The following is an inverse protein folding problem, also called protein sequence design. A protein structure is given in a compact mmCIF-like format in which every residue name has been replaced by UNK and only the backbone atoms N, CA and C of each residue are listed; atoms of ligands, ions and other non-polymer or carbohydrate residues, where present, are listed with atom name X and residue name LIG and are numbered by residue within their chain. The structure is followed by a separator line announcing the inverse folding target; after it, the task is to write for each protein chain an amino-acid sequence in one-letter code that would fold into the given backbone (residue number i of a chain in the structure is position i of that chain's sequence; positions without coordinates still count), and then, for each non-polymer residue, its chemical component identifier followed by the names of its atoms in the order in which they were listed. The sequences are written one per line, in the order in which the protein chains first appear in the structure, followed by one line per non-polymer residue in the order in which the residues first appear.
data_IF_554192832418
#
_entry.id   IF_554192832418
#
_cell.length_a   1.000
_cell.length_b   1.000
_cell.length_c   1.000
_cell.angle_alpha   90.00
_cell.angle_beta   90.00
_cell.angle_gamma   90.00
#
_symmetry.space_group_name_H-M   'P 1'
#
loop_
_entity.id
_entity.type
_entity.pdbx_description
1 polymer ?
#
# COMPACT_ATOMS: atom_id res chain seq x y z
N UNK A 1 -30.40 -3.95 -65.76
CA UNK A 1 -29.89 -4.44 -64.59
C UNK A 1 -28.81 -3.67 -63.62
N UNK A 2 -29.28 -3.35 -62.56
CA UNK A 2 -28.50 -2.81 -61.95
C UNK A 2 -28.32 -3.50 -60.64
N UNK A 3 -26.96 -4.24 -59.77
CA UNK A 3 -27.14 -5.28 -59.17
C UNK A 3 -26.07 -4.04 -58.29
N UNK A 4 -27.04 -3.88 -56.66
CA UNK A 4 -26.58 -3.35 -55.49
C UNK A 4 -26.09 -4.12 -54.67
N UNK A 5 -24.59 -3.82 -54.56
CA UNK A 5 -23.74 -4.84 -53.60
C UNK A 5 -23.68 -4.44 -52.13
N UNK A 6 -24.45 -4.68 -51.35
CA UNK A 6 -24.26 -4.52 -49.76
C UNK A 6 -22.82 -5.00 -49.26
N UNK A 7 -22.32 -3.62 -48.85
CA UNK A 7 -21.13 -3.84 -47.99
C UNK A 7 -21.58 -3.83 -46.54
N UNK A 8 -21.79 -5.16 -46.14
CA UNK A 8 -21.51 -5.24 -44.24
C UNK A 8 -20.28 -5.16 -43.81
N UNK A 9 -20.19 -3.76 -43.33
CA UNK A 9 -19.24 -3.52 -42.16
C UNK A 9 -19.50 -4.23 -40.87
N UNK A 10 -18.86 -5.04 -41.10
CA UNK A 10 -18.98 -5.56 -39.73
C UNK A 10 -18.06 -4.45 -38.04
N UNK A 11 -18.94 -4.26 -37.37
CA UNK A 11 -17.93 -3.21 -36.35
C UNK A 11 -17.58 -4.17 -35.42
N UNK A 12 -16.37 -4.75 -35.09
CA UNK A 12 -15.45 -5.33 -34.14
C UNK A 12 -15.86 -3.99 -32.97
N UNK A 13 -16.46 -4.22 -31.82
CA UNK A 13 -16.44 -4.24 -30.43
C UNK A 13 -15.28 -4.95 -29.91
N UNK A 14 -14.38 -3.89 -29.75
CA UNK A 14 -13.49 -3.89 -28.72
C UNK A 14 -13.88 -3.57 -27.12
N UNK A 15 -14.42 -5.21 -26.65
CA UNK A 15 -14.04 -5.25 -25.25
C UNK A 15 -13.14 -4.97 -24.46
N UNK A 16 -12.83 -3.73 -23.82
CA UNK A 16 -11.51 -3.68 -22.83
C UNK A 16 -12.06 -4.14 -21.86
N UNK A 17 -11.44 -5.46 -21.52
CA UNK A 17 -11.80 -6.05 -20.22
C UNK A 17 -11.32 -5.34 -19.19
N UNK A 18 -11.66 -4.57 -18.64
CA UNK A 18 -11.13 -3.77 -17.35
C UNK A 18 -10.37 -5.09 -16.48
N UNK A 19 -9.03 -5.09 -16.47
CA UNK A 19 -8.58 -5.61 -15.26
C UNK A 19 -8.92 -5.42 -13.85
N UNK A 20 -9.50 -6.28 -13.48
CA UNK A 20 -10.17 -5.96 -11.95
C UNK A 20 -8.73 -5.52 -11.56
N UNK A 21 -8.73 -4.11 -10.96
CA UNK A 21 -7.89 -4.01 -9.74
C UNK A 21 -7.74 -4.65 -8.96
N UNK A 22 -6.99 -5.56 -7.92
CA UNK A 22 -7.07 -5.96 -6.79
C UNK A 22 -7.19 -5.22 -5.43
N UNK A 23 -7.82 -5.80 -4.80
CA UNK A 23 -8.13 -5.37 -3.17
C UNK A 23 -6.76 -5.09 -2.55
N UNK A 24 -6.77 -4.06 -2.25
CA UNK A 24 -5.37 -3.37 -1.70
C UNK A 24 -5.35 -3.24 -0.40
N UNK A 25 -7.16 -3.06 0.49
CA UNK A 25 -7.55 -2.94 1.87
C UNK A 25 -8.49 -2.58 1.77
N UNK A 26 -8.97 -2.07 3.47
CA UNK A 26 -10.40 -1.41 3.50
C UNK A 26 -10.70 -0.48 4.65
N UNK A 27 -11.42 0.05 3.93
CA UNK A 27 -11.45 1.47 5.89
C UNK A 27 -12.08 0.44 6.83
N UNK A 28 -10.98 0.63 7.85
CA UNK A 28 -11.22 0.46 9.35
C UNK A 28 -12.33 1.41 10.14
N UNK A 29 -11.51 2.67 9.63
CA UNK A 29 -12.65 3.74 10.23
C UNK A 29 -12.32 4.96 9.96
N UNK A 30 -12.88 5.94 9.79
CA UNK A 30 -12.96 7.30 9.36
C UNK A 30 -13.35 8.51 10.21
N UNK A 31 -12.95 9.54 10.23
CA UNK A 31 -13.82 10.73 10.50
C UNK A 31 -13.73 12.13 9.82
N UNK A 32 -14.38 13.05 9.59
CA UNK A 32 -14.71 13.73 8.93
C UNK A 32 -14.76 13.63 7.13
N UNK A 33 -14.38 14.09 6.06
CA UNK A 33 -15.02 13.42 4.52
C UNK A 33 -13.64 13.07 4.25
N UNK A 34 -13.95 11.69 3.75
CA UNK A 34 -12.61 11.16 2.67
C UNK A 34 -13.30 11.01 1.21
N UNK A 35 -12.93 10.88 0.82
CA UNK A 35 -12.62 11.00 -1.00
C UNK A 35 -11.76 10.18 -1.58
N UNK A 36 -12.37 9.16 -2.69
CA UNK A 36 -11.71 8.22 -3.05
C UNK A 36 -11.68 8.62 -4.71
N UNK A 37 -11.00 8.60 -5.70
CA UNK A 37 -10.97 8.49 -6.97
C UNK A 37 -10.39 7.37 -7.20
N UNK A 38 -11.06 6.63 -8.28
CA UNK A 38 -10.48 5.15 -9.04
C UNK A 38 -10.38 6.08 -10.47
N UNK A 39 -9.26 5.30 -11.46
CA UNK A 39 -9.38 5.61 -12.56
C UNK A 39 -9.88 6.45 -13.17
N UNK A 40 -9.90 8.08 -12.84
CA UNK A 40 -10.02 9.27 -13.15
C UNK A 40 -11.94 9.24 -13.18
N UNK A 41 -12.99 8.37 -12.49
CA UNK A 41 -13.87 8.42 -12.46
C UNK A 41 -14.72 9.39 -11.51
N UNK A 42 -15.66 9.46 -11.34
CA UNK A 42 -15.96 10.92 -10.01
C UNK A 42 -15.58 10.10 -9.07
N UNK A 43 -15.38 11.95 -8.20
CA UNK A 43 -15.21 11.34 -6.98
C UNK A 43 -16.16 10.82 -5.76
N UNK A 44 -15.70 9.64 -5.18
CA UNK A 44 -17.05 8.85 -4.08
C UNK A 44 -16.49 9.16 -3.08
N UNK A 45 -17.27 9.29 -1.62
CA UNK A 45 -17.19 9.49 -0.34
C UNK A 45 -17.08 8.14 0.16
N UNK A 46 -15.98 7.90 0.64
CA UNK A 46 -15.49 6.59 1.50
C UNK A 46 -16.66 6.79 2.03
N UNK A 47 -16.84 5.47 3.00
CA UNK A 47 -17.43 4.91 4.32
C UNK A 47 -16.63 3.43 4.85
N UNK A 48 -16.75 2.88 6.17
CA UNK A 48 -16.45 2.09 6.99
C UNK A 48 -16.96 0.89 6.08
N UNK A 49 -15.59 0.14 6.00
CA UNK A 49 -15.90 -1.22 5.42
C UNK A 49 -15.53 -1.13 3.97
N UNK A 50 -15.98 -0.07 3.10
CA UNK A 50 -15.42 0.33 1.73
C UNK A 50 -13.75 -0.78 1.39
N UNK A 51 -14.10 -1.36 0.68
CA UNK A 51 -12.67 -1.60 0.15
C UNK A 51 -12.21 -0.74 -0.86
N UNK A 52 -10.36 -0.51 -0.96
CA UNK A 52 -9.58 0.46 -1.40
C UNK A 52 -8.61 -0.31 -2.44
N UNK A 53 -8.32 -0.16 -3.46
CA UNK A 53 -7.93 -0.87 -4.34
C UNK A 53 -6.70 -0.07 -5.03
N UNK A 54 -5.75 -1.12 -5.95
CA UNK A 54 -4.60 -0.80 -6.52
C UNK A 54 -5.18 0.51 -7.60
N UNK A 55 -4.67 1.23 -7.79
CA UNK A 55 -5.04 2.91 -8.64
C UNK A 55 -5.74 3.60 -7.95
N UNK A 56 -6.17 3.46 -6.64
CA UNK A 56 -7.40 4.48 -5.99
C UNK A 56 -5.97 5.90 -5.73
N UNK A 57 -6.86 6.82 -5.19
CA UNK A 57 -6.61 8.08 -4.96
C UNK A 57 -7.33 9.00 -4.08
N UNK A 58 -7.01 8.44 -2.66
CA UNK A 58 -7.74 9.12 -1.37
C UNK A 58 -7.05 9.66 -1.44
N UNK A 59 -8.44 10.88 -0.66
CA UNK A 59 -8.49 12.52 -0.36
C UNK A 59 -8.89 12.60 0.88
N UNK A 60 -8.00 13.02 1.99
CA UNK A 60 -8.91 13.89 3.42
C UNK A 60 -8.69 15.25 3.55
N UNK A 61 -10.03 15.47 3.78
CA UNK A 61 -10.15 17.16 4.05
C UNK A 61 -9.58 17.44 5.57
N UNK A 62 -9.34 18.82 5.79
CA UNK A 62 -8.66 19.67 6.67
C UNK A 62 -8.87 18.60 8.23
N UNK A 63 -10.14 18.25 8.65
CA UNK A 63 -10.56 17.82 9.88
C UNK A 63 -10.94 16.49 10.04
N UNK A 64 -10.18 15.83 8.84
CA UNK A 64 -10.49 14.49 8.52
C UNK A 64 -8.96 13.56 8.46
N UNK A 65 -9.66 12.10 8.78
CA UNK A 65 -8.89 11.34 8.71
C UNK A 65 -9.38 9.43 8.54
N UNK A 66 -8.23 8.94 7.73
CA UNK A 66 -9.39 7.44 7.80
C UNK A 66 -7.71 6.54 8.36
N UNK A 67 -8.61 5.42 8.43
CA UNK A 67 -7.53 4.57 9.19
C UNK A 67 -7.58 2.73 8.40
N UNK A 68 -6.81 2.90 7.14
CA UNK A 68 -6.82 1.63 6.28
C UNK A 68 -6.44 0.06 6.40
N UNK A 69 -7.22 -1.14 6.62
CA UNK A 69 -6.33 -2.58 7.09
C UNK A 69 -6.00 -2.87 5.83
N UNK A 70 -4.81 -3.24 5.46
CA UNK A 70 -4.16 -3.51 4.40
C UNK A 70 -4.55 -4.58 4.08
N UNK A 71 -4.52 -5.53 2.66
CA UNK A 71 -4.71 -7.42 2.90
C UNK A 71 -3.12 -7.86 3.39
N UNK A 72 -2.41 -6.97 3.44
CA UNK A 72 -1.13 -7.97 4.17
C UNK A 72 -1.12 -7.83 5.77
N UNK A 73 -1.65 -7.33 6.10
CA UNK A 73 -2.10 -6.79 7.56
C UNK A 73 -1.68 -5.84 8.04
N UNK A 74 -0.70 -4.80 7.11
CA UNK A 74 -0.49 -3.55 7.81
C UNK A 74 -1.27 -2.25 7.64
N UNK A 75 -1.62 -1.63 8.06
CA UNK A 75 -2.60 0.15 7.90
C UNK A 75 -2.08 1.09 7.38
N UNK A 76 -2.49 2.38 7.62
CA UNK A 76 -2.05 3.07 6.67
C UNK A 76 -3.29 4.30 7.66
N UNK A 77 -2.62 5.29 8.17
CA UNK A 77 -3.62 6.09 9.12
C UNK A 77 -3.03 7.53 8.16
N UNK A 78 -4.99 7.86 7.17
CA UNK A 78 -3.93 9.13 6.90
C UNK A 78 -4.49 10.80 7.81
N UNK A 79 -3.79 11.80 7.70
CA UNK A 79 -4.12 12.51 8.17
C UNK A 79 -5.40 13.82 7.79
N UNK A 80 -5.50 14.58 8.04
CA UNK A 80 -6.14 15.98 7.35
C UNK A 80 -5.05 16.37 6.67
N UNK A 81 -6.15 16.63 5.45
CA UNK A 81 -5.24 17.43 4.09
C UNK A 81 -4.32 16.79 3.00
N UNK A 82 -4.56 15.25 3.53
CA UNK A 82 -3.93 14.23 2.52
C UNK A 82 -4.60 13.86 1.60
N UNK A 83 -3.29 13.19 0.99
CA UNK A 83 -3.45 12.85 -0.76
C UNK A 83 -2.53 12.07 -1.06
N UNK A 84 -2.83 10.65 -0.57
CA UNK A 84 -2.33 9.32 -1.09
C UNK A 84 -3.04 8.92 -2.49
N UNK A 85 -1.78 7.77 -3.38
CA UNK A 85 -2.28 6.99 -3.73
C UNK A 85 -1.79 5.65 -4.31
N UNK A 86 -2.30 4.48 -4.39
CA UNK A 86 -2.08 2.93 -4.31
C UNK A 86 -1.22 2.95 -5.48
N UNK A 87 0.10 3.30 -5.41
CA UNK A 87 0.75 2.22 -7.07
C UNK A 87 0.98 1.21 -7.40
N UNK A 88 0.57 -0.01 -6.44
CA UNK A 88 0.59 -1.02 -6.51
C UNK A 88 0.74 -2.08 -5.01
N UNK A 89 -0.60 -2.62 -4.97
CA UNK A 89 -0.75 -3.32 -4.21
C UNK A 89 -0.90 -5.03 -3.50
N UNK A 90 -0.20 -5.72 -4.06
CA UNK A 90 -0.02 -7.37 -4.70
C UNK A 90 0.14 -8.02 -3.15
N UNK A 91 -0.42 -8.54 -2.66
CA UNK A 91 0.19 -9.98 -1.54
C UNK A 91 -0.63 -11.21 -2.17
N UNK A 92 0.41 -12.16 -2.97
CA UNK A 92 -0.26 -13.20 -3.45
C UNK A 92 0.06 -14.55 -2.19
N UNK A 93 -1.00 -15.00 -2.27
CA UNK A 93 -0.82 -16.17 -1.11
C UNK A 93 0.23 -17.28 -1.64
N UNK A 94 0.02 -17.42 -2.67
CA UNK A 94 1.60 -18.44 -3.17
C UNK A 94 2.93 -17.68 -3.86
N UNK A 95 2.60 -17.16 -3.63
CA UNK A 95 4.01 -16.38 -4.64
C UNK A 95 4.98 -14.83 -4.05
N UNK A 96 5.43 -15.21 -2.76
CA UNK A 96 5.34 -14.04 -2.15
C UNK A 96 6.50 -12.94 -2.76
N UNK A 97 7.19 -13.51 -3.79
CA UNK A 97 8.32 -12.96 -4.55
C UNK A 97 7.10 -11.88 -5.55
N UNK A 98 6.16 -12.34 -5.67
CA UNK A 98 5.68 -10.95 -6.20
C UNK A 98 4.81 -9.83 -5.66
N UNK A 99 5.13 -10.23 -4.59
CA UNK A 99 4.68 -9.49 -3.70
C UNK A 99 4.90 -7.68 -3.47
N UNK A 100 4.35 -6.94 -3.29
CA UNK A 100 4.16 -5.60 -3.41
C UNK A 100 3.88 -4.70 -2.56
N UNK A 101 4.15 -3.55 -2.23
CA UNK A 101 3.44 -2.10 -1.68
C UNK A 101 3.80 -0.95 -1.87
N UNK A 102 3.35 -0.62 -3.01
CA UNK A 102 4.09 0.89 -3.58
C UNK A 102 3.05 1.94 -3.21
N UNK A 103 3.51 2.98 -2.39
CA UNK A 103 2.36 4.30 -2.26
C UNK A 103 3.19 5.66 -2.71
N UNK A 104 2.41 6.46 -3.47
CA UNK A 104 2.85 7.70 -3.04
C UNK A 104 1.93 8.62 -2.31
N UNK A 105 2.48 9.17 -1.44
CA UNK A 105 2.04 10.31 -0.78
C UNK A 105 2.21 11.86 -1.38
N UNK A 106 0.94 12.34 -2.07
CA UNK A 106 0.85 13.33 -3.00
C UNK A 106 1.47 14.47 -1.98
N UNK A 107 0.56 14.88 -1.21
CA UNK A 107 0.77 15.87 0.21
C UNK A 107 0.50 15.43 1.29
N UNK A 108 0.59 15.76 2.37
CA UNK A 108 -0.04 15.37 3.57
C UNK A 108 0.72 15.03 4.32
N UNK A 109 0.04 14.20 5.58
CA UNK A 109 0.47 13.34 6.37
C UNK A 109 -0.17 11.85 6.14
N UNK A 110 0.69 10.52 6.73
CA UNK A 110 0.55 9.52 6.86
C UNK A 110 1.42 8.48 7.90
N UNK A 111 0.16 7.57 8.75
CA UNK A 111 1.55 6.57 9.60
C UNK A 111 0.94 5.53 8.87
N UNK A 112 2.21 4.59 8.61
CA UNK A 112 2.18 3.39 8.54
C UNK A 112 2.99 2.39 9.12
N UNK A 113 1.98 1.53 9.55
CA UNK A 113 2.77 0.43 10.37
C UNK A 113 2.40 -0.79 9.11
N UNK A 114 3.41 -1.53 8.65
CA UNK A 114 4.15 -2.20 7.64
C UNK A 114 3.56 -3.62 8.06
N UNK A 115 2.80 -4.18 7.04
CA UNK A 115 2.32 -5.65 7.17
C UNK A 115 3.19 -6.50 6.76
N UNK A 116 2.96 -7.74 6.12
CA UNK A 116 3.75 -8.97 5.59
C UNK A 116 4.91 -8.79 4.98
N UNK A 117 4.39 -7.39 3.58
CA UNK A 117 5.09 -7.60 2.10
C UNK A 117 6.38 -7.06 2.74
N UNK A 118 6.37 -5.41 3.72
CA UNK A 118 7.72 -5.28 4.24
C UNK A 118 8.42 -6.02 5.09
N UNK A 119 7.54 -6.58 6.26
CA UNK A 119 8.46 -7.75 6.83
C UNK A 119 9.52 -8.97 6.48
N UNK A 120 8.69 -9.67 5.26
CA UNK A 120 9.41 -10.58 4.60
C UNK A 120 10.12 -9.99 3.80
N UNK A 121 9.88 -9.00 2.87
CA UNK A 121 10.58 -8.39 1.70
C UNK A 121 11.06 -6.87 1.67
N UNK A 122 11.57 -5.98 2.32
CA UNK A 122 11.48 -5.24 2.42
C UNK A 122 12.03 -4.21 1.54
N UNK A 123 12.64 -4.67 0.35
CA UNK A 123 12.48 -3.74 -1.30
C UNK A 123 11.60 -3.67 -1.59
N UNK A 124 10.64 -5.09 -1.48
CA UNK A 124 9.11 -5.10 -2.28
C UNK A 124 8.12 -3.60 -1.60
N UNK A 125 8.31 -3.07 -0.47
CA UNK A 125 7.63 -1.96 0.04
C UNK A 125 8.24 -0.41 -0.23
N UNK A 126 7.51 0.27 -0.81
CA UNK A 126 8.20 1.69 -1.33
C UNK A 126 7.20 2.80 -0.77
N UNK A 127 7.65 4.00 -0.41
CA UNK A 127 6.96 4.95 0.00
C UNK A 127 7.20 5.68 -0.77
N UNK A 128 6.80 6.64 -1.63
CA UNK A 128 7.35 7.82 -2.73
C UNK A 128 6.82 9.08 -2.40
N UNK A 129 7.49 10.51 -2.23
CA UNK A 129 6.51 11.74 -2.08
C UNK A 129 7.49 12.03 -3.51
N UNK A 130 7.09 13.21 -4.03
CA UNK A 130 7.80 14.05 -5.00
C UNK A 130 9.37 14.46 -4.98
N UNK A 131 9.92 14.19 -3.37
CA UNK A 131 11.09 14.87 -3.11
C UNK A 131 12.09 13.02 -3.15
N UNK A 132 11.59 12.44 -2.22
CA UNK A 132 12.23 11.36 -1.83
C UNK A 132 11.34 10.17 -1.95
N UNK A 133 12.17 8.91 -2.21
CA UNK A 133 11.29 7.51 -1.63
C UNK A 133 12.23 7.25 -0.80
N UNK A 134 11.23 6.45 0.35
CA UNK A 134 11.44 5.74 1.51
C UNK A 134 11.43 4.16 1.40
N UNK A 135 12.58 3.67 1.78
CA UNK A 135 12.58 2.25 1.57
C UNK A 135 12.94 2.45 3.18
N UNK A 136 11.74 0.60 3.74
CA UNK A 136 11.42 0.33 5.28
C UNK A 136 12.60 -0.93 5.68
N UNK A 137 12.29 -1.31 6.89
CA UNK A 137 13.26 -2.39 7.39
C UNK A 137 11.90 -2.85 8.74
N UNK A 138 10.95 -2.76 8.49
CA UNK A 138 9.68 -4.10 9.47
C UNK A 138 9.31 -2.79 10.38
N UNK A 139 8.92 -1.49 10.19
CA UNK A 139 8.37 -0.33 10.44
C UNK A 139 7.10 0.39 10.90
N UNK A 140 7.08 1.09 12.08
CA UNK A 140 5.95 1.76 11.92
C UNK A 140 6.75 3.45 12.32
N UNK A 141 6.32 4.08 11.20
CA UNK A 141 7.13 5.42 10.82
C UNK A 141 5.49 6.43 10.51
N UNK A 142 6.19 7.57 10.45
CA UNK A 142 4.96 8.33 9.55
C UNK A 142 5.85 9.51 9.01
N UNK A 143 5.18 9.60 7.83
CA UNK A 143 5.61 10.21 7.04
C UNK A 143 4.60 11.52 6.42
N UNK A 144 5.51 12.72 6.77
CA UNK A 144 4.84 14.23 6.27
C UNK A 144 5.23 14.51 5.04
N UNK A 145 4.88 15.05 3.85
CA UNK A 145 4.85 15.87 2.56
C UNK A 145 4.14 17.13 3.08
N UNK A 146 4.95 18.55 3.19
CA UNK A 146 4.38 19.84 2.79
C UNK A 146 4.85 20.67 1.41
N UNK A 147 4.04 20.68 0.75
CA UNK A 147 4.85 21.38 -1.02
C UNK A 147 4.52 22.74 0.06
N UNK A 148 5.58 23.81 -0.58
CA UNK A 148 5.23 25.11 -0.44
C UNK A 148 3.83 25.78 -0.31
N UNK A 149 3.87 26.66 0.22
CA UNK A 149 2.02 27.02 0.86
C UNK A 149 0.83 26.32 1.26
N UNK A 150 1.47 24.90 1.31
CA UNK A 150 0.82 24.11 2.88
C UNK A 150 0.91 23.95 3.42
N UNK A 151 1.91 23.92 4.34
CA UNK A 151 2.96 23.69 5.45
C UNK A 151 2.02 24.52 6.61
N UNK A 152 1.83 23.97 7.40
CA UNK A 152 1.52 24.60 8.70
C UNK A 152 2.47 25.69 9.23
N UNK A 153 2.13 26.45 10.10
CA UNK A 153 2.94 27.71 10.32
C UNK A 153 4.02 27.00 10.73
N UNK A 154 5.12 27.81 11.01
CA UNK A 154 6.56 26.88 11.52
C UNK A 154 6.65 26.21 10.97
N UNK A 155 6.44 25.00 9.58
CA UNK A 155 6.67 24.27 9.33
C UNK A 155 7.76 24.53 7.90
N UNK A 156 9.18 24.12 8.11
CA UNK A 156 9.55 24.25 6.58
C UNK A 156 9.00 23.61 5.61
N UNK A 157 8.93 24.07 4.24
CA UNK A 157 8.09 22.97 3.44
C UNK A 157 9.52 21.77 2.89
N UNK A 158 8.69 20.11 2.79
CA UNK A 158 9.65 19.51 2.73
C UNK A 158 8.83 18.39 3.07
N UNK A 159 9.75 16.99 3.22
CA UNK A 159 9.56 15.63 3.70
C UNK A 159 9.85 15.42 5.04
N UNK A 160 9.26 15.19 5.87
CA UNK A 160 9.58 14.47 7.26
C UNK A 160 9.35 13.24 7.07
N UNK A 161 10.15 12.55 7.78
CA UNK A 161 9.58 11.12 8.32
C UNK A 161 10.32 10.96 9.75
N UNK A 162 9.60 10.44 10.76
CA UNK A 162 9.51 10.12 11.95
C UNK A 162 9.42 8.62 12.32
N UNK A 163 10.19 7.65 12.63
CA UNK A 163 10.63 6.50 13.28
C UNK A 163 10.07 5.73 14.48
N UNK A 164 8.86 5.39 14.47
CA UNK A 164 7.94 4.67 15.90
C UNK A 164 8.80 3.65 16.31
N UNK A 165 8.77 2.40 15.49
CA UNK A 165 9.37 1.60 15.43
C UNK A 165 10.66 0.55 13.98
N UNK A 166 11.49 0.06 14.27
CA UNK A 166 12.16 -0.29 13.22
C UNK A 166 13.07 0.58 12.39
N UNK A 167 13.56 0.44 11.37
CA UNK A 167 14.41 1.86 10.74
C UNK A 167 13.42 2.05 8.99
N UNK A 168 13.99 3.20 9.04
CA UNK A 168 13.47 3.43 7.57
C UNK A 168 14.83 4.48 7.04
N UNK A 169 14.80 4.47 5.21
CA UNK A 169 16.32 5.00 4.81
C UNK A 169 15.25 6.05 3.75
N UNK A 170 15.50 7.45 3.75
CA UNK A 170 14.89 8.39 2.49
C UNK A 170 16.42 8.82 1.86
N UNK A 171 16.03 7.57 0.51
CA UNK A 171 16.17 8.02 -0.62
C UNK A 171 15.87 9.34 -1.36
N UNK A 172 17.07 10.33 -1.73
CA UNK A 172 17.25 11.24 -2.60
C UNK A 172 18.06 11.46 -3.55
N UNK A 173 17.79 12.06 -4.58
CA UNK A 173 19.08 12.35 -5.74
C UNK A 173 19.93 13.12 -5.05
N UNK A 174 20.34 13.55 -4.04
CA UNK A 174 21.59 14.30 -3.52
C UNK A 174 21.98 12.78 -1.68
N UNK A 175 21.78 12.30 -1.87
CA UNK A 175 22.51 11.10 -0.92
C UNK A 175 21.03 10.52 0.01
N UNK A 176 21.28 9.79 0.69
CA UNK A 176 20.76 8.93 1.89
C UNK A 176 20.54 9.13 3.00
N UNK A 177 19.33 9.10 3.84
CA UNK A 177 19.88 9.55 5.39
C UNK A 177 19.08 8.20 5.91
N UNK A 178 19.53 7.35 6.73
CA UNK A 178 18.92 6.22 7.31
C UNK A 178 18.27 6.89 8.83
N UNK A 179 17.28 6.65 9.44
CA UNK A 179 16.57 6.44 10.75
C UNK A 179 16.32 5.35 11.86
N UNK A 180 16.40 5.81 12.56
CA UNK A 180 16.27 4.46 13.45
C UNK A 180 14.91 4.59 14.50
N UNK A 181 14.38 4.04 15.42
CA UNK A 181 13.42 4.04 16.32
C UNK A 181 13.93 5.48 16.88
N UNK A 182 12.67 6.37 17.67
CA UNK A 182 12.95 7.42 18.22
C UNK A 182 13.52 8.76 16.87
N UNK A 183 13.78 8.89 15.80
CA UNK A 183 14.84 9.47 15.03
C UNK A 183 13.61 10.14 14.27
N UNK A 184 13.73 11.41 13.49
CA UNK A 184 12.77 12.29 12.83
C UNK A 184 13.65 12.96 11.72
N UNK A 185 13.64 12.95 10.47
CA UNK A 185 14.95 13.14 9.00
C UNK A 185 13.58 14.49 8.56
N UNK A 186 14.67 14.86 7.59
CA UNK A 186 14.25 15.46 6.92
C UNK A 186 14.90 16.47 5.28
N UNK A 187 14.20 16.12 4.63
CA UNK A 187 14.56 16.81 3.26
C UNK A 187 13.95 17.41 2.61
N UNK A 188 14.45 18.98 2.10
CA UNK A 188 13.75 20.30 2.16
C UNK A 188 13.13 20.03 0.69
N UNK A 189 12.17 20.88 0.19
CA UNK A 189 11.48 21.15 -0.78
C UNK A 189 12.61 21.50 -2.29
N UNK A 190 13.06 22.14 -1.96
CA UNK A 190 14.03 22.37 -3.25
C UNK A 190 14.83 20.92 -3.69
N UNK A 191 15.10 20.01 -2.89
CA UNK A 191 16.08 18.98 -3.25
C UNK A 191 17.54 20.03 -3.09
N UNK A 192 17.75 21.06 -2.73
CA UNK A 192 19.01 21.26 -2.50
C UNK A 192 20.35 20.35 -2.15
N UNK A 193 20.22 19.94 -0.88
CA UNK A 193 20.47 18.97 0.21
C UNK A 193 20.08 17.74 0.11
N UNK A 194 21.20 17.01 0.64
CA UNK A 194 20.90 15.34 1.23
C UNK A 194 20.15 15.37 2.49
N UNK A 195 18.91 14.63 2.70
CA UNK A 195 18.15 14.31 3.45
C UNK A 195 19.20 14.16 4.79
N UNK A 196 18.10 14.73 5.75
CA UNK A 196 18.96 14.89 6.98
C UNK A 196 18.72 14.63 8.60
N UNK A 197 19.20 13.52 9.46
CA UNK A 197 19.03 13.69 10.61
C UNK A 197 18.20 14.91 11.48
N UNK A 198 16.94 15.26 12.49
CA UNK A 198 16.65 16.58 12.94
C UNK A 198 17.05 16.04 14.48
N UNK A 199 17.48 17.01 14.82
CA UNK A 199 18.09 17.30 16.52
C UNK A 199 16.65 17.42 17.16
N UNK A 200 15.50 17.19 17.21
CA UNK A 200 14.02 17.03 17.61
C UNK A 200 13.24 16.57 16.91
N UNK A 201 12.29 16.33 17.27
CA UNK A 201 10.77 15.41 16.53
C UNK A 201 10.00 16.67 16.65
N UNK A 202 9.56 16.95 14.98
CA UNK A 202 8.70 18.40 15.27
C UNK A 202 7.96 18.63 16.00
N UNK A 203 7.01 19.32 16.39
CA UNK A 203 5.92 19.65 17.49
C UNK A 203 4.70 19.11 16.95
N UNK A 204 4.57 19.02 15.23
CA UNK A 204 3.46 18.81 14.75
C UNK A 204 3.28 17.36 14.51
N UNK A 205 3.99 16.40 15.07
CA UNK A 205 3.78 14.85 15.39
C UNK A 205 2.81 15.32 16.38
N UNK A 206 3.10 15.70 17.66
CA UNK A 206 2.43 15.58 18.72
C UNK A 206 0.74 15.88 18.39
N UNK A 207 0.42 16.51 17.19
CA UNK A 207 -1.22 17.07 17.25
C UNK A 207 -1.47 15.24 16.41
N UNK A 208 -0.67 15.13 15.69
CA UNK A 208 -0.91 13.62 14.83
C UNK A 208 -1.21 12.18 15.78
N UNK A 209 -0.59 12.19 17.11
CA UNK A 209 -0.68 11.25 18.27
C UNK A 209 -1.80 11.88 18.88
N UNK A 210 -2.36 13.06 19.05
CA UNK A 210 -4.24 13.20 19.22
C UNK A 210 -4.89 12.43 18.74
N UNK A 211 -4.42 12.16 17.26
CA UNK A 211 -5.84 11.69 16.47
C UNK A 211 -5.31 10.35 16.42
N UNK A 212 -4.37 9.72 16.99
CA UNK A 212 -3.99 7.84 17.08
C UNK A 212 -4.86 7.59 18.28
N UNK A 213 -4.69 7.86 19.34
CA UNK A 213 -5.34 8.25 20.92
C UNK A 213 -6.39 7.13 20.79
N UNK A 214 -7.50 7.96 20.35
CA UNK A 214 -8.90 7.11 20.08
C UNK A 214 -8.90 6.06 18.93
N UNK A 215 -7.75 5.91 17.99
CA UNK A 215 -7.68 4.67 17.56
C UNK A 215 -6.78 3.72 18.16
N UNK A 216 -6.10 3.78 18.99
CA UNK A 216 -5.06 3.08 20.01
C UNK A 216 -6.02 1.31 19.96
N UNK A 217 -6.92 1.25 20.41
CA UNK A 217 -7.69 0.07 20.35
C UNK A 217 -7.70 -0.73 18.97
N UNK A 218 -7.93 -0.13 18.00
CA UNK A 218 -8.52 -0.70 16.59
C UNK A 218 -7.05 -1.17 16.00
N UNK A 219 -6.03 -0.08 16.27
CA UNK A 219 -4.61 -0.41 15.73
C UNK A 219 -4.45 -1.47 16.54
N UNK A 220 -4.33 -2.00 18.06
CA UNK A 220 -3.55 -2.88 18.50
C UNK A 220 -4.40 -4.09 18.08
N UNK A 221 -6.03 -3.71 17.14
CA UNK A 221 -6.45 -5.42 16.85
C UNK A 221 -5.97 -5.80 15.69
N UNK A 222 -5.47 -4.49 14.57
CA UNK A 222 -4.96 -4.49 13.40
C UNK A 222 -3.57 -5.12 13.53
N UNK A 223 -2.90 -4.88 14.52
CA UNK A 223 -1.40 -4.89 14.70
C UNK A 223 -1.46 -6.86 15.21
N UNK A 224 -2.32 -7.31 16.31
CA UNK A 224 -2.64 -8.35 16.53
C UNK A 224 -3.04 -9.66 15.42
N UNK A 225 -3.99 -9.18 14.19
CA UNK A 225 -4.25 -9.49 13.26
C UNK A 225 -3.13 -9.85 11.94
N UNK A 226 -2.00 -8.51 12.21
CA UNK A 226 -0.59 -8.61 11.60
C UNK A 226 0.39 -9.65 12.23
N UNK A 227 0.89 -10.07 13.36
CA UNK A 227 1.38 -10.51 14.07
C UNK A 227 0.81 -12.49 13.69
N UNK A 228 -0.56 -12.71 13.51
CA UNK A 228 -0.92 -13.90 13.19
C UNK A 228 -0.75 -14.31 12.23
N UNK A 229 -0.71 -13.20 10.98
CA UNK A 229 -0.27 -13.74 9.55
C UNK A 229 0.81 -13.89 9.55
N UNK A 230 1.69 -12.97 9.80
CA UNK A 230 3.62 -13.13 9.77
C UNK A 230 4.18 -14.67 10.78
N UNK A 231 3.37 -14.39 11.43
CA UNK A 231 3.83 -16.38 12.77
C UNK A 231 3.17 -17.36 11.70
N UNK A 232 1.87 -17.09 11.15
CA UNK A 232 1.91 -18.29 9.96
C UNK A 232 2.18 -18.51 8.78
N UNK A 233 3.04 -17.17 7.98
CA UNK A 233 3.67 -17.08 7.57
C UNK A 233 5.03 -18.10 7.37
N UNK A 234 5.48 -17.45 8.84
CA UNK A 234 7.11 -18.06 9.49
C UNK A 234 6.61 -19.53 9.40
N UNK A 235 6.03 -20.24 9.83
CA UNK A 235 5.67 -21.55 10.14
C UNK A 235 5.25 -22.06 8.77
N UNK A 236 4.89 -21.96 8.10
CA UNK A 236 4.58 -22.73 6.45
C UNK A 236 5.62 -22.28 5.74
N UNK A 237 6.41 -21.47 6.03
CA UNK A 237 8.47 -21.27 5.43
C UNK A 237 8.86 -22.17 5.39
N UNK A 238 9.07 -22.44 7.19
CA UNK A 238 9.75 -23.52 7.99
C UNK A 238 9.39 -25.10 7.53
N UNK A 239 8.36 -25.38 7.54
CA UNK A 239 7.64 -26.80 7.05
C UNK A 239 7.97 -26.63 5.30
N UNK A 240 8.14 -25.65 4.78
CA UNK A 240 8.39 -26.17 3.16
C UNK A 240 9.88 -26.58 3.19
N UNK A 241 10.85 -25.54 4.56
CA UNK A 241 12.41 -25.90 4.40
C UNK A 241 12.20 -27.59 4.62
N UNK A 242 11.71 -27.44 5.63
CA UNK A 242 11.86 -28.74 6.64
C UNK A 242 11.38 -29.93 5.76
N UNK A 243 10.93 -30.18 4.76
CA UNK A 243 10.38 -30.94 3.55
C UNK A 243 11.89 -31.54 2.92
N UNK A 244 11.96 -32.72 2.31
CA UNK A 244 13.04 -32.97 2.20
C UNK A 244 12.87 -32.93 0.66
N UNK A 245 14.15 -32.36 -0.09
CA UNK A 245 13.76 -32.37 -1.57
C UNK A 245 13.68 -33.90 -2.12
N UNK A 246 12.27 -33.97 -3.10
CA UNK A 246 11.78 -35.64 -3.59
C UNK A 246 11.08 -35.94 -2.43
N UNK A 247 10.86 -35.91 -1.62
CA UNK A 247 9.36 -36.20 -0.99
C UNK A 247 8.21 -36.60 -1.73
N UNK A 248 7.51 -37.71 -1.75
CA UNK A 248 6.20 -38.23 -2.89
C UNK A 248 5.83 -37.21 -2.57
N UNK A 249 4.90 -36.43 -3.31
CA UNK A 249 3.96 -35.87 -3.38
C UNK A 249 2.88 -36.52 -2.92
N UNK A 250 1.88 -36.65 -2.20
CA UNK A 250 0.82 -37.39 -1.50
C UNK A 250 -0.28 -37.60 -2.78
N UNK A 251 -0.57 -38.99 -3.37
CA UNK A 251 -1.73 -38.98 -4.44
C UNK A 251 -3.01 -38.17 -4.59
N UNK A 252 -3.17 -37.45 -3.56
CA UNK A 252 -3.71 -36.24 -3.60
C UNK A 252 -3.39 -34.63 -4.60
N UNK A 253 -1.81 -34.53 -4.01
CA UNK A 253 -1.44 -33.65 -4.54
C UNK A 253 -1.11 -33.69 -6.22
N UNK A 254 -0.49 -34.88 -6.24
CA UNK A 254 -0.27 -35.23 -7.97
C UNK A 254 -1.29 -35.44 -8.61
N UNK A 255 -2.30 -36.02 -8.50
CA UNK A 255 -3.94 -35.63 -8.96
C UNK A 255 -4.32 -34.12 -9.23
N UNK A 256 -3.88 -33.40 -8.28
CA UNK A 256 -4.18 -31.48 -8.39
C UNK A 256 -3.17 -31.02 -9.31
N UNK A 257 -2.15 -32.06 -9.44
CA UNK A 257 -1.20 -31.42 -10.51
C UNK A 257 -1.93 -31.83 -11.80
N UNK A 258 -1.77 -33.07 -11.97
CA UNK A 258 -2.32 -33.83 -13.25
C UNK A 258 -3.52 -32.77 -14.15
N UNK A 259 -4.29 -32.71 -12.71
CA UNK A 259 -5.34 -32.30 -13.02
C UNK A 259 -5.37 -30.23 -13.48
N UNK A 260 -4.68 -29.85 -13.29
CA UNK A 260 -4.03 -28.41 -13.24
C UNK A 260 -3.17 -28.58 -14.63
N UNK A 261 -2.64 -29.61 -14.68
CA UNK A 261 -2.10 -29.85 -15.99
C UNK A 261 -2.58 -30.00 -17.54
N UNK A 262 -3.94 -30.94 -17.17
CA UNK A 262 -4.78 -31.11 -18.67
C UNK A 262 -5.92 -30.16 -18.41
N UNK A 263 -6.08 -28.90 -17.54
CA UNK A 263 -7.19 -27.87 -18.04
C UNK A 263 -6.94 -27.36 -19.14
N UNK A 264 -7.27 -27.37 -20.38
CA UNK A 264 -7.30 -26.20 -21.22
C UNK A 264 -7.47 -24.77 -21.06
N UNK A 265 -6.64 -23.31 -21.55
CA UNK A 265 -7.01 -22.39 -20.98
C UNK A 265 -8.32 -22.02 -20.90
N UNK A 266 -9.58 -22.63 -21.83
CA UNK A 266 -10.97 -22.49 -22.15
C UNK A 266 -11.20 -22.56 -20.68
N UNK A 267 -11.14 -23.97 -19.74
CA UNK A 267 -11.92 -24.53 -18.73
C UNK A 267 -11.49 -23.60 -17.20
N UNK A 268 -9.84 -23.05 -17.28
CA UNK A 268 -9.35 -21.94 -16.32
C UNK A 268 -10.14 -20.61 -16.64
N UNK A 269 -10.98 -20.15 -17.67
CA UNK A 269 -11.58 -19.27 -17.55
C UNK A 269 -12.69 -19.13 -17.35
N UNK A 270 -13.45 -20.33 -17.14
CA UNK A 270 -15.03 -20.82 -16.86
C UNK A 270 -15.08 -20.98 -14.83
N UNK A 271 -13.94 -21.35 -14.47
CA UNK A 271 -13.75 -21.84 -12.88
C UNK A 271 -13.56 -20.36 -12.24
N UNK A 272 -13.47 -19.13 -12.55
CA UNK A 272 -12.93 -18.13 -12.33
C UNK A 272 -14.52 -16.90 -12.38
N UNK A 273 -15.68 -17.76 -12.84
CA UNK A 273 -16.89 -16.88 -12.85
C UNK A 273 -17.68 -17.40 -11.72
N UNK A 274 -17.95 -18.91 -11.21
CA UNK A 274 -18.47 -18.94 -9.95
C UNK A 274 -17.65 -18.88 -8.96
#
# INVERSE_FOLDING_TARGET
LYGATFAVVALLACTSGEASAGIAGTVDSLGGTVSLMRNAAPVQTLTVGASVNEGDQISTNADSWVLLEMVDGGSLTLRGKTRMRIDAYVYPENNKTAAKSWISLIEGALRSVTGAIGAFNPPSYRLSTPLVTLGIRGTDHETAYYPPGSAEPGVEPGVYDKVNQGETVLHSQRGDVNLKAGQAGFSDHQGARAPRVLGSIPAFYARHEAIDRPLANRMRLIQQRRERKIETFRQRMQQRRAEPAGAPRTRLQRNRAANNANETPRERARIRQD
#
